data_IF_684808995996
#
_entry.id   IF_684808995996
#
_cell.length_a   1.000
_cell.length_b   1.000
_cell.length_c   1.000
_cell.angle_alpha   90.00
_cell.angle_beta   90.00
_cell.angle_gamma   90.00
#
_symmetry.space_group_name_H-M   'P 1'
#
loop_
_entity.id
_entity.type
_entity.pdbx_description
1 polymer ?
#
# COMPACT_ATOMS: atom_id res chain seq x y z
N UNK A 1 3.28 11.97 5.66
CA UNK A 1 2.01 10.48 6.28
C UNK A 1 1.12 11.17 6.52
N UNK A 2 -0.23 10.85 5.97
CA UNK A 2 -1.39 11.19 6.30
C UNK A 2 -2.19 10.10 7.04
N UNK A 3 -2.60 10.39 7.75
CA UNK A 3 -3.76 8.99 8.60
C UNK A 3 -5.04 9.30 7.47
N UNK A 4 -5.93 8.79 7.19
CA UNK A 4 -7.40 8.70 6.26
C UNK A 4 -7.73 7.73 6.11
N UNK A 5 -9.22 7.07 6.68
CA UNK A 5 -9.85 6.11 6.90
C UNK A 5 -10.85 5.97 5.47
N UNK A 6 -11.32 7.41 4.81
CA UNK A 6 -11.69 7.06 3.50
C UNK A 6 -13.11 7.75 3.67
N UNK A 7 -13.27 8.01 4.73
CA UNK A 7 -14.70 8.66 5.16
C UNK A 7 -14.61 10.14 4.66
N UNK A 8 -13.71 10.46 4.95
CA UNK A 8 -13.42 12.44 4.94
C UNK A 8 -14.19 12.95 3.38
N UNK A 9 -14.49 13.74 3.31
CA UNK A 9 -15.06 14.60 2.52
C UNK A 9 -13.57 15.06 1.38
N UNK A 10 -13.62 14.77 -0.26
CA UNK A 10 -12.89 14.29 -0.68
C UNK A 10 -11.97 13.19 -1.05
N UNK A 11 -12.06 12.17 -0.52
CA UNK A 11 -11.42 11.08 0.33
C UNK A 11 -12.48 10.00 -0.42
N UNK A 12 -13.49 9.75 -1.21
CA UNK A 12 -14.01 8.57 -1.59
C UNK A 12 -13.55 7.64 -2.18
N UNK A 13 -12.31 7.74 -3.10
CA UNK A 13 -11.46 7.09 -3.63
C UNK A 13 -10.53 5.67 -2.71
N UNK A 14 -10.39 6.87 -2.00
CA UNK A 14 -9.38 5.51 -0.90
C UNK A 14 -10.18 4.81 -0.16
N UNK A 15 -11.71 5.46 -0.01
CA UNK A 15 -12.69 4.18 1.12
C UNK A 15 -13.09 3.01 0.04
N UNK A 16 -13.38 3.58 -1.32
CA UNK A 16 -13.55 2.45 -2.33
C UNK A 16 -12.53 1.32 -2.30
N UNK A 17 -10.78 2.07 -2.52
CA UNK A 17 -9.74 1.25 -2.63
C UNK A 17 -9.56 0.15 -0.98
N UNK A 18 -9.80 0.63 0.03
CA UNK A 18 -10.07 0.28 1.52
C UNK A 18 -11.01 -1.23 1.07
N UNK A 19 -12.00 -0.83 1.08
CA UNK A 19 -13.27 -1.82 1.17
C UNK A 19 -12.99 -2.83 -0.23
N UNK A 20 -12.06 -2.42 -1.51
CA UNK A 20 -11.74 -3.80 -2.12
C UNK A 20 -10.47 -4.53 -1.61
N UNK A 21 -9.60 -4.10 -0.87
CA UNK A 21 -8.47 -4.78 -0.18
C UNK A 21 -9.25 -5.62 0.29
N UNK A 22 -10.05 -5.07 1.74
CA UNK A 22 -10.62 -5.76 2.39
C UNK A 22 -11.93 -7.00 1.84
N UNK A 23 -11.71 -7.07 0.98
CA UNK A 23 -12.66 -7.93 0.01
C UNK A 23 -11.32 -8.68 -0.47
N UNK A 24 -10.46 -8.64 -0.87
CA UNK A 24 -9.62 -9.93 -0.80
C UNK A 24 -9.10 -10.23 -0.14
N UNK A 25 -8.60 -9.76 0.91
CA UNK A 25 -8.18 -10.45 2.21
C UNK A 25 -9.51 -11.18 2.58
N UNK A 26 -10.47 -10.44 2.83
CA UNK A 26 -11.50 -11.34 3.51
C UNK A 26 -11.77 -12.81 2.71
N UNK A 27 -11.96 -12.39 1.44
CA UNK A 27 -11.69 -13.74 0.45
C UNK A 27 -10.64 -14.94 0.21
N UNK A 28 -9.72 -13.87 0.79
CA UNK A 28 -8.26 -14.79 0.65
C UNK A 28 -8.14 -15.35 2.36
N UNK A 29 -8.78 -15.06 3.18
CA UNK A 29 -8.70 -15.21 4.82
C UNK A 29 -9.15 -17.38 4.59
N UNK A 30 -8.44 -18.26 4.85
CA UNK A 30 -8.39 -19.78 5.12
C UNK A 30 -8.22 -20.33 3.56
N UNK A 31 -7.72 -19.60 3.02
CA UNK A 31 -7.65 -19.65 1.69
C UNK A 31 -5.96 -19.76 0.92
N UNK A 32 -5.66 -18.77 1.70
CA UNK A 32 -3.48 -18.73 1.88
C UNK A 32 -2.90 -20.73 1.78
N UNK A 33 -3.63 -21.43 1.71
CA UNK A 33 -3.03 -23.00 2.05
C UNK A 33 -3.00 -23.45 3.75
N UNK A 34 -1.73 -23.95 4.49
CA UNK A 34 -1.76 -24.37 5.42
C UNK A 34 -1.09 -23.39 6.75
N UNK A 35 -1.57 -21.53 5.69
CA UNK A 35 -0.62 -20.71 6.45
C UNK A 35 -1.75 -20.05 7.80
N UNK A 36 -1.61 -20.01 8.97
CA UNK A 36 -2.79 -19.69 9.85
C UNK A 36 -2.29 -18.10 10.00
N UNK A 37 -3.03 -17.01 9.24
CA UNK A 37 -2.61 -15.78 9.88
C UNK A 37 -4.00 -15.33 10.65
N UNK A 38 -2.87 -15.32 12.12
CA UNK A 38 -3.54 -15.31 13.31
C UNK A 38 -3.37 -13.91 13.92
N UNK A 39 -2.38 -13.03 13.20
CA UNK A 39 -2.39 -11.60 13.48
C UNK A 39 -1.08 -11.19 14.28
N UNK A 40 -0.78 -10.37 14.48
CA UNK A 40 -0.05 -8.88 15.06
C UNK A 40 0.87 -9.82 15.83
N UNK A 41 1.95 -9.72 15.59
CA UNK A 41 3.45 -10.15 16.64
C UNK A 41 4.52 -8.96 16.36
N UNK A 42 4.73 -8.70 17.47
CA UNK A 42 5.88 -7.19 17.62
C UNK A 42 7.27 -8.22 17.61
N UNK A 43 7.25 -9.27 17.50
CA UNK A 43 8.66 -10.19 17.57
C UNK A 43 9.66 -10.63 17.13
N UNK A 44 8.92 -10.94 15.64
CA UNK A 44 9.71 -11.12 14.33
C UNK A 44 10.11 -10.08 13.64
N UNK A 45 10.33 -9.14 14.23
CA UNK A 45 11.15 -7.74 13.13
C UNK A 45 10.48 -7.54 12.10
N UNK A 46 11.01 -6.79 10.90
CA UNK A 46 10.11 -6.75 9.96
C UNK A 46 9.32 -5.30 10.05
N UNK A 47 10.27 -3.68 11.10
CA UNK A 47 9.63 -3.08 10.84
C UNK A 47 9.72 -2.01 10.08
N UNK A 48 8.30 -1.40 9.35
CA UNK A 48 8.72 -0.51 8.37
C UNK A 48 9.44 0.35 9.00
N UNK A 49 10.19 1.35 8.73
CA UNK A 49 10.67 2.90 8.88
C UNK A 49 10.50 3.76 7.84
N UNK A 50 10.20 4.83 7.87
CA UNK A 50 9.88 6.21 7.15
C UNK A 50 10.67 7.30 8.41
N UNK A 51 11.48 7.44 7.59
CA UNK A 51 12.02 8.94 7.35
C UNK A 51 11.61 10.26 6.51
N UNK A 52 10.56 11.03 7.00
CA UNK A 52 9.86 12.13 6.64
C UNK A 52 10.72 13.25 6.50
N UNK A 53 11.05 13.73 4.96
CA UNK A 53 12.05 14.49 4.84
C UNK A 53 11.15 16.20 5.60
N UNK A 54 12.61 16.90 5.75
CA UNK A 54 12.12 18.27 6.47
C UNK A 54 11.16 17.72 8.15
N UNK A 55 11.26 17.05 8.49
CA UNK A 55 10.69 16.22 10.07
C UNK A 55 11.78 15.25 10.90
N UNK A 56 11.29 16.00 12.07
CA UNK A 56 12.85 15.41 13.20
C UNK A 56 11.93 13.74 13.78
N UNK A 57 11.17 13.33 12.97
CA UNK A 57 10.47 12.27 13.47
C UNK A 57 10.60 11.30 12.89
N UNK A 58 11.02 9.81 13.20
CA UNK A 58 10.59 8.54 12.69
C UNK A 58 9.33 7.83 12.60
N UNK A 59 8.77 7.34 11.51
CA UNK A 59 7.96 6.73 11.87
C UNK A 59 7.96 4.92 11.61
N UNK A 60 7.60 5.04 12.91
CA UNK A 60 7.85 2.89 12.96
C UNK A 60 6.63 2.66 12.69
N UNK A 61 6.56 1.82 11.56
CA UNK A 61 5.08 0.74 11.31
C UNK A 61 5.49 -0.43 11.55
N UNK A 62 4.90 -1.16 12.12
CA UNK A 62 5.06 -3.20 12.68
C UNK A 62 3.88 -3.01 11.23
N UNK A 63 4.06 -4.72 11.23
CA UNK A 63 3.67 -5.31 10.42
C UNK A 63 2.45 -5.79 10.57
N UNK A 64 1.72 -5.40 11.13
CA UNK A 64 0.30 -6.22 11.45
C UNK A 64 -1.03 -6.53 10.57
N UNK A 65 -1.39 -7.18 10.67
CA UNK A 65 -2.73 -7.40 9.65
C UNK A 65 -3.47 -6.83 10.01
N UNK A 66 -4.38 -6.74 8.92
CA UNK A 66 -5.20 -5.65 8.91
C UNK A 66 -4.95 -4.18 9.22
N UNK A 67 -3.77 -3.92 8.68
CA UNK A 67 -3.16 -2.54 8.43
C UNK A 67 -2.99 -2.08 7.22
N UNK A 68 -3.84 -0.56 6.46
CA UNK A 68 -3.42 -0.72 5.78
C UNK A 68 -2.69 0.85 5.94
N UNK A 69 -1.21 0.85 4.80
CA UNK A 69 -0.56 1.86 4.75
C UNK A 69 -0.39 2.77 3.72
N UNK A 70 -0.58 4.32 4.09
CA UNK A 70 -0.50 5.25 2.67
C UNK A 70 0.77 6.27 3.06
N UNK A 71 1.82 6.54 1.95
CA UNK A 71 2.77 7.26 2.08
C UNK A 71 2.67 7.65 0.18
N UNK A 72 3.82 8.93 0.70
CA UNK A 72 3.96 9.36 -0.94
C UNK A 72 5.55 8.92 -1.66
N UNK A 73 5.72 7.99 -2.85
CA UNK A 73 6.45 7.64 -3.49
C UNK A 73 7.90 8.10 -3.31
N UNK A 74 7.76 9.41 -3.44
CA UNK A 74 8.68 10.15 -3.75
C UNK A 74 9.87 10.26 -3.02
N UNK A 75 10.27 11.10 -2.80
CA UNK A 75 11.75 11.40 -2.08
C UNK A 75 11.32 11.62 -0.61
N UNK A 76 10.07 12.25 -0.66
CA UNK A 76 10.25 13.00 1.08
C UNK A 76 9.76 11.88 1.68
N UNK A 77 9.72 10.88 1.43
CA UNK A 77 9.75 9.26 2.57
C UNK A 77 10.93 8.54 1.98
N UNK A 78 11.77 8.47 2.17
CA UNK A 78 12.85 7.63 2.29
C UNK A 78 12.53 6.75 3.63
N UNK A 79 12.74 5.39 3.18
CA UNK A 79 12.17 4.08 3.86
C UNK A 79 13.06 2.71 4.23
N UNK A 80 13.04 2.02 5.24
CA UNK A 80 13.62 0.77 5.33
C UNK A 80 12.66 -0.31 6.05
N UNK A 81 13.11 -1.33 5.66
CA UNK A 81 12.34 -2.19 6.06
C UNK A 81 13.53 -2.94 7.06
N UNK A 82 13.09 -2.90 8.12
CA UNK A 82 14.16 -4.14 9.17
C UNK A 82 14.08 -5.38 9.23
N UNK A 83 15.03 -6.42 9.43
CA UNK A 83 15.07 -7.50 9.29
C UNK A 83 13.87 -8.32 10.12
N UNK A 84 13.37 -9.46 9.14
CA UNK A 84 12.40 -10.43 9.64
C UNK A 84 12.63 -11.41 9.96
N UNK A 85 12.74 -11.96 10.99
CA UNK A 85 12.72 -13.61 11.62
C UNK A 85 11.54 -14.31 11.20
N UNK A 86 10.56 -13.94 10.74
CA UNK A 86 9.15 -14.84 10.13
C UNK A 86 8.86 -14.39 9.07
N UNK A 87 8.09 -15.49 8.98
CA UNK A 87 7.72 -14.78 7.09
C UNK A 87 6.50 -14.12 7.56
N UNK A 88 6.47 -13.38 6.53
CA UNK A 88 5.52 -12.03 6.38
C UNK A 88 5.03 -11.57 5.12
N UNK A 89 3.85 -11.26 4.75
CA UNK A 89 3.22 -10.79 3.58
C UNK A 89 2.94 -9.15 3.70
N UNK A 90 2.62 -9.09 2.60
CA UNK A 90 2.31 -7.57 2.09
C UNK A 90 1.96 -7.84 0.84
N UNK A 91 0.84 -6.68 0.25
CA UNK A 91 0.40 -6.39 -0.61
C UNK A 91 0.84 -4.98 -0.97
N UNK A 92 1.33 -4.38 -2.05
CA UNK A 92 1.46 -2.37 -2.22
C UNK A 92 1.24 -2.80 -3.82
N UNK A 93 0.46 -1.25 -3.65
CA UNK A 93 -0.46 -0.79 -5.02
C UNK A 93 0.45 0.69 -4.85
N UNK A 94 0.46 0.96 -6.30
CA UNK A 94 1.61 2.34 -6.49
C UNK A 94 0.41 3.12 -7.73
N UNK A 95 0.01 4.02 -7.26
CA UNK A 95 -1.27 5.14 -7.34
C UNK A 95 0.07 6.11 -8.71
N UNK A 96 -0.69 6.25 -9.78
CA UNK A 96 0.01 7.08 -10.88
C UNK A 96 -0.53 8.34 -10.84
N UNK A 97 0.08 9.76 -10.56
CA UNK A 97 0.12 10.79 -11.17
C UNK A 97 0.02 10.43 -12.66
N UNK A 98 -1.81 11.01 -13.56
CA UNK A 98 -1.73 11.29 -14.62
C UNK A 98 -0.22 11.76 -15.63
N UNK A 99 -0.51 13.32 -14.92
CA UNK A 99 0.81 14.19 -15.74
C UNK A 99 2.36 13.44 -15.75
N UNK A 100 2.33 13.17 -14.36
CA UNK A 100 3.98 12.44 -14.06
C UNK A 100 3.99 11.48 -15.31
N UNK A 101 3.39 9.85 -15.15
CA UNK A 101 2.93 8.95 -15.95
C UNK A 101 3.06 9.33 -17.24
N UNK A 102 2.53 10.12 -17.81
CA UNK A 102 2.20 10.86 -19.58
C UNK A 102 3.67 11.24 -19.71
N UNK A 103 4.59 12.22 -19.00
CA UNK A 103 6.00 12.63 -19.00
C UNK A 103 7.02 11.28 -18.74
N UNK A 104 6.70 10.57 -18.00
CA UNK A 104 7.41 9.38 -17.88
C UNK A 104 7.18 8.28 -18.99
N UNK A 105 6.26 8.32 -19.39
CA UNK A 105 6.06 7.31 -20.66
C UNK A 105 7.10 7.66 -21.81
N UNK A 106 7.00 9.08 -22.24
CA UNK A 106 7.69 9.60 -23.04
C UNK A 106 8.82 9.82 -22.98
N UNK A 107 9.26 10.07 -21.73
CA UNK A 107 10.87 9.33 -21.21
C UNK A 107 11.86 8.24 -21.33
N UNK A 108 10.95 7.57 -20.89
CA UNK A 108 11.31 5.89 -20.52
C UNK A 108 10.26 5.23 -21.66
N UNK A 109 10.68 4.70 -22.37
CA UNK A 109 9.90 3.34 -22.91
C UNK A 109 9.73 2.73 -21.71
N UNK A 110 8.93 2.42 -20.73
CA UNK A 110 8.76 2.13 -19.50
C UNK A 110 9.26 0.52 -19.62
N UNK A 111 10.26 0.22 -18.48
CA UNK A 111 10.69 -0.97 -18.34
C UNK A 111 10.00 -1.97 -18.13
N UNK A 112 10.61 -3.48 -18.93
CA UNK A 112 9.72 -4.16 -19.14
C UNK A 112 9.37 -5.29 -18.11
N UNK A 113 8.64 -4.26 -17.25
CA UNK A 113 8.21 -5.39 -16.05
C UNK A 113 7.03 -4.97 -15.57
N UNK A 114 6.38 -5.59 -15.12
CA UNK A 114 4.55 -5.24 -14.13
C UNK A 114 4.70 -3.71 -13.63
N UNK A 115 6.17 -3.16 -12.82
CA UNK A 115 5.50 -2.09 -11.91
C UNK A 115 5.25 -0.63 -13.57
N UNK A 116 5.20 -0.76 -14.59
CA UNK A 116 4.79 0.03 -15.70
C UNK A 116 3.50 0.03 -16.43
N UNK A 117 3.09 -1.37 -16.07
CA UNK A 117 1.78 -1.21 -16.43
C UNK A 117 0.49 -0.90 -15.86
N UNK A 118 -0.60 0.35 -17.05
CA UNK A 118 -1.36 0.81 -15.97
C UNK A 118 -2.67 -0.49 -15.65
N UNK A 119 -3.20 -0.58 -14.43
CA UNK A 119 -4.84 -1.12 -14.78
C UNK A 119 -5.91 -0.28 -14.10
N UNK A 120 -6.46 0.15 -14.81
CA UNK A 120 -7.61 0.97 -14.28
C UNK A 120 -8.23 0.71 -12.59
N UNK A 121 -8.52 1.55 -12.20
CA UNK A 121 -9.12 1.70 -10.65
C UNK A 121 -10.52 1.36 -10.52
N UNK A 122 -11.50 0.31 -10.53
CA UNK A 122 -12.30 -0.12 -10.24
C UNK A 122 -13.23 0.51 -9.98
N UNK A 123 -14.51 1.44 -10.56
CA UNK A 123 -15.93 2.13 -10.42
C UNK A 123 -16.76 1.09 -9.23
N UNK A 124 -16.92 1.58 -8.48
CA UNK A 124 -18.39 1.13 -7.87
C UNK A 124 -19.02 1.04 -8.97
N UNK A 125 -20.61 0.28 -9.15
CA UNK A 125 -21.29 -0.05 -9.81
C UNK A 125 -22.57 1.16 -9.80
N UNK A 126 -23.12 1.01 -11.10
CA UNK A 126 -24.11 2.56 -10.99
C UNK A 126 -25.50 2.16 -10.22
N UNK A 127 -25.95 2.61 -9.36
CA UNK A 127 -27.25 2.09 -9.31
C UNK A 127 -28.12 2.33 -10.08
N UNK A 128 -29.11 1.25 -10.54
CA UNK A 128 -30.50 1.03 -10.93
C UNK A 128 -31.49 1.72 -10.36
#
# INVERSE_FOLDING_TARGET
IAWVEGHEPGCRSIGALMAHVDAVIRHCAGRLGSYVINGRTKVHGGLLQIFPEGRPVVANIEPLFDRLLIFWSDRRNPHEVKPAYATRYAITVWYFDAKERAAAKDKYQLASGQKGVQVPVSQPPTPT
#
